data_IF_183220098656
#
_entry.id   IF_183220098656
#
_cell.length_a   1.000
_cell.length_b   1.000
_cell.length_c   1.000
_cell.angle_alpha   90.00
_cell.angle_beta   90.00
_cell.angle_gamma   90.00
#
_symmetry.space_group_name_H-M   'P 1'
#
loop_
_entity.id
_entity.type
_entity.pdbx_description
1 polymer ?
#
# COMPACT_ATOMS: atom_id res chain seq x y z
N UNK A 1 -6.41 -4.46 -15.32
CA UNK A 1 -5.75 -5.17 -16.32
C UNK A 1 -5.73 -6.63 -16.08
N UNK A 2 -5.56 -6.95 -14.34
CA UNK A 2 -6.56 -8.29 -14.09
C UNK A 2 -7.66 -8.77 -14.60
N UNK A 3 -8.74 -7.76 -14.41
CA UNK A 3 -9.94 -7.91 -14.78
C UNK A 3 -10.18 -8.09 -16.38
N UNK A 4 -9.32 -7.76 -17.04
CA UNK A 4 -9.97 -7.75 -18.75
C UNK A 4 -8.91 -8.94 -18.85
N UNK A 5 -7.88 -9.41 -17.87
CA UNK A 5 -7.05 -10.79 -18.59
C UNK A 5 -8.31 -11.61 -18.44
N UNK A 6 -9.06 -11.43 -16.83
CA UNK A 6 -9.66 -12.91 -16.61
C UNK A 6 -11.15 -12.33 -17.32
N UNK A 7 -11.55 -12.18 -17.98
CA UNK A 7 -13.30 -11.86 -18.83
C UNK A 7 -12.22 -12.19 -20.64
N UNK A 8 -11.42 -11.84 -20.66
CA UNK A 8 -10.43 -13.17 -22.30
C UNK A 8 -10.31 -14.10 -21.47
N UNK A 9 -9.78 -14.68 -20.63
CA UNK A 9 -9.28 -15.91 -20.13
C UNK A 9 -11.36 -16.69 -20.38
N UNK A 10 -11.88 -15.68 -19.86
CA UNK A 10 -13.15 -16.85 -19.50
C UNK A 10 -14.31 -16.67 -21.26
N UNK A 11 -13.59 -15.89 -21.93
CA UNK A 11 -14.64 -15.48 -23.22
C UNK A 11 -13.76 -16.96 -23.50
N UNK A 12 -12.29 -17.19 -23.97
CA UNK A 12 -11.56 -17.76 -24.45
C UNK A 12 -12.31 -19.38 -23.91
N UNK A 13 -11.98 -19.92 -22.66
CA UNK A 13 -12.48 -21.24 -22.58
C UNK A 13 -13.82 -21.77 -22.75
N UNK A 14 -14.85 -20.28 -22.55
CA UNK A 14 -15.81 -20.68 -22.55
C UNK A 14 -16.37 -20.97 -24.18
N UNK A 15 -15.64 -21.00 -25.31
CA UNK A 15 -15.63 -21.56 -26.63
C UNK A 15 -15.05 -22.74 -26.47
N UNK A 16 -13.91 -23.23 -26.10
CA UNK A 16 -13.30 -23.83 -25.79
C UNK A 16 -13.10 -24.68 -24.29
N UNK A 17 -14.35 -25.42 -24.12
CA UNK A 17 -14.41 -25.63 -22.14
C UNK A 17 -13.41 -27.43 -22.14
N UNK A 18 -13.16 -28.07 -23.25
CA UNK A 18 -12.09 -28.80 -23.03
C UNK A 18 -10.57 -28.87 -22.79
N UNK A 19 -10.43 -28.08 -23.27
CA UNK A 19 -9.00 -27.34 -22.55
C UNK A 19 -9.23 -26.96 -21.37
N UNK A 20 -9.81 -26.87 -20.67
CA UNK A 20 -10.01 -26.21 -18.71
C UNK A 20 -9.73 -27.74 -18.36
N UNK A 21 -9.03 -27.79 -17.94
CA UNK A 21 -8.68 -29.22 -16.56
C UNK A 21 -9.81 -28.72 -14.99
N UNK A 22 -10.76 -29.07 -14.26
CA UNK A 22 -11.42 -29.18 -13.85
C UNK A 22 -10.89 -28.64 -11.88
N UNK A 23 -9.73 -29.55 -12.24
CA UNK A 23 -9.30 -29.46 -11.16
C UNK A 23 -7.87 -28.30 -10.65
N UNK A 24 -8.04 -27.21 -12.13
CA UNK A 24 -6.67 -26.53 -11.97
C UNK A 24 -7.09 -25.54 -10.51
N UNK A 25 -6.04 -24.84 -10.21
CA UNK A 25 -6.67 -23.90 -9.65
C UNK A 25 -6.36 -22.32 -9.98
N UNK A 26 -7.66 -21.48 -9.46
CA UNK A 26 -8.04 -20.54 -10.20
C UNK A 26 -6.87 -19.52 -10.58
N UNK A 27 -5.62 -19.87 -9.62
CA UNK A 27 -4.48 -18.75 -10.09
C UNK A 27 -3.74 -19.32 -11.21
N UNK A 28 -3.83 -20.30 -11.46
CA UNK A 28 -2.77 -21.22 -12.08
C UNK A 28 -3.22 -21.09 -13.76
N UNK A 29 -4.78 -20.67 -14.05
CA UNK A 29 -5.23 -20.42 -14.92
C UNK A 29 -4.31 -19.90 -16.31
N UNK A 30 -4.13 -18.43 -15.87
CA UNK A 30 -3.34 -17.67 -16.48
C UNK A 30 -2.16 -18.25 -17.21
N UNK A 31 -1.34 -18.99 -16.07
CA UNK A 31 0.08 -19.53 -16.61
C UNK A 31 0.29 -20.50 -17.12
N UNK A 32 -1.18 -21.09 -17.34
CA UNK A 32 -1.29 -22.60 -18.11
C UNK A 32 -1.65 -22.40 -19.62
N UNK A 33 -2.20 -21.19 -19.58
CA UNK A 33 -2.96 -20.25 -20.82
C UNK A 33 -1.70 -20.24 -21.47
N UNK A 34 -0.62 -19.28 -21.12
CA UNK A 34 0.35 -18.85 -21.46
C UNK A 34 1.25 -20.26 -22.03
N UNK A 35 1.18 -21.20 -21.35
CA UNK A 35 2.44 -22.56 -21.60
C UNK A 35 2.02 -23.37 -22.39
N UNK A 36 0.16 -22.81 -23.03
CA UNK A 36 -0.11 -24.03 -23.84
C UNK A 36 -0.64 -23.50 -25.14
N UNK A 37 -0.80 -22.46 -24.92
CA UNK A 37 -1.71 -21.87 -26.60
C UNK A 37 -0.20 -20.49 -27.07
N UNK A 38 0.45 -20.52 -26.31
CA UNK A 38 1.35 -18.99 -26.85
C UNK A 38 2.47 -19.82 -27.81
N UNK A 39 3.32 -19.43 -28.86
CA UNK A 39 4.28 -19.86 -29.33
C UNK A 39 5.47 -19.33 -28.23
N UNK A 40 6.46 -20.55 -28.48
CA UNK A 40 7.98 -20.41 -27.14
C UNK A 40 8.44 -19.24 -26.96
N UNK A 41 8.69 -18.41 -28.44
CA UNK A 41 9.20 -17.16 -28.11
C UNK A 41 8.73 -15.92 -27.28
N UNK A 42 7.47 -15.92 -27.56
CA UNK A 42 6.13 -14.81 -27.18
C UNK A 42 6.15 -15.22 -25.77
N UNK A 43 6.07 -16.74 -24.78
CA UNK A 43 6.31 -16.89 -23.36
C UNK A 43 6.99 -16.84 -23.15
N UNK A 44 8.54 -16.77 -23.42
CA UNK A 44 9.81 -16.38 -23.19
C UNK A 44 9.69 -15.03 -22.55
N UNK A 45 9.29 -14.27 -23.11
CA UNK A 45 9.36 -12.37 -23.55
C UNK A 45 7.75 -12.23 -22.23
N UNK A 46 6.95 -12.74 -22.14
CA UNK A 46 6.25 -12.95 -20.98
C UNK A 46 6.54 -13.32 -19.94
N UNK A 47 7.11 -14.20 -19.52
CA UNK A 47 7.38 -14.48 -18.56
C UNK A 47 8.66 -13.52 -17.96
N UNK A 48 9.81 -13.12 -18.88
CA UNK A 48 11.09 -12.22 -18.47
C UNK A 48 10.39 -10.78 -18.26
N UNK A 49 9.44 -10.27 -18.51
CA UNK A 49 8.60 -9.13 -18.41
C UNK A 49 7.93 -9.13 -17.06
N UNK A 50 7.31 -10.38 -16.92
CA UNK A 50 6.67 -10.78 -15.76
C UNK A 50 7.82 -10.11 -14.27
N UNK A 51 8.52 -11.76 -14.27
CA UNK A 51 9.97 -11.10 -13.40
C UNK A 51 10.31 -10.00 -13.67
N UNK A 52 10.78 -9.25 -14.47
CA UNK A 52 11.02 -7.83 -14.50
C UNK A 52 10.21 -7.06 -13.56
N UNK A 53 8.91 -7.17 -13.98
CA UNK A 53 7.77 -6.28 -13.19
C UNK A 53 8.08 -6.32 -11.69
N UNK A 54 7.79 -7.78 -11.82
CA UNK A 54 7.87 -8.35 -10.46
C UNK A 54 8.93 -8.29 -9.17
N UNK A 55 10.08 -8.02 -9.71
CA UNK A 55 11.35 -7.29 -9.08
C UNK A 55 10.97 -5.84 -8.69
N UNK A 56 10.66 -5.14 -9.65
CA UNK A 56 10.50 -3.77 -9.71
C UNK A 56 9.44 -3.41 -8.23
N UNK A 57 8.17 -4.08 -8.44
CA UNK A 57 7.51 -3.88 -6.77
C UNK A 57 8.48 -4.10 -5.97
N UNK A 58 8.76 -5.21 -5.87
CA UNK A 58 9.67 -5.55 -4.67
C UNK A 58 10.50 -5.18 -4.25
N UNK A 59 11.62 -4.92 -5.02
CA UNK A 59 12.49 -3.72 -4.56
C UNK A 59 12.20 -2.16 -4.26
N UNK A 60 10.95 -1.69 -4.53
CA UNK A 60 10.68 -0.74 -4.26
C UNK A 60 9.49 -0.93 -2.72
N UNK A 61 9.04 -1.82 -2.41
CA UNK A 61 8.42 -2.35 -1.31
C UNK A 61 9.68 -2.59 -0.32
N UNK A 62 10.71 -3.29 -0.50
CA UNK A 62 11.52 -3.57 -0.06
C UNK A 62 12.29 -2.56 0.59
N UNK A 63 13.01 -1.19 -0.42
CA UNK A 63 13.55 -0.12 0.11
C UNK A 63 12.40 0.41 0.81
N UNK A 64 10.96 0.65 0.33
CA UNK A 64 10.56 1.60 1.48
C UNK A 64 10.35 1.37 2.99
N UNK A 65 10.05 -0.02 3.01
CA UNK A 65 10.24 -0.58 4.74
C UNK A 65 11.62 -0.13 5.32
N UNK A 66 12.66 -0.17 4.58
CA UNK A 66 14.08 -0.07 5.26
C UNK A 66 14.24 1.04 5.34
N UNK A 67 13.58 2.25 4.51
CA UNK A 67 13.62 3.72 4.92
C UNK A 67 12.65 3.91 5.97
N UNK A 68 11.44 3.29 6.19
CA UNK A 68 10.64 3.45 7.60
C UNK A 68 11.68 2.90 8.67
N UNK A 69 12.19 2.02 8.65
CA UNK A 69 12.85 1.38 9.50
C UNK A 69 14.38 2.35 9.91
N UNK A 70 14.81 2.49 8.79
CA UNK A 70 16.02 3.45 9.18
C UNK A 70 15.68 5.12 9.67
N UNK A 71 14.93 5.93 8.76
CA UNK A 71 14.62 7.03 8.99
C UNK A 71 13.76 7.48 10.30
N UNK A 72 12.65 6.87 10.24
CA UNK A 72 11.52 6.92 11.22
C UNK A 72 11.86 6.51 12.53
N UNK A 73 12.56 5.01 12.49
CA UNK A 73 12.79 4.55 13.93
C UNK A 73 13.94 5.14 14.51
N UNK A 74 15.33 4.03 13.73
CA UNK A 74 16.56 4.04 13.84
C UNK A 74 17.24 5.15 14.22
N UNK A 75 16.80 6.37 13.27
CA UNK A 75 17.38 7.77 13.21
C UNK A 75 16.68 8.58 14.56
N UNK A 76 15.59 8.45 14.79
CA UNK A 76 14.58 8.96 15.61
C UNK A 76 15.06 8.33 17.12
N UNK A 77 15.07 7.09 17.59
CA UNK A 77 15.45 6.59 18.79
C UNK A 77 16.91 6.24 19.35
N UNK A 78 18.01 6.40 17.97
CA UNK A 78 19.24 6.61 18.53
C UNK A 78 19.96 7.91 17.98
N UNK A 79 20.41 8.79 18.62
CA UNK A 79 20.37 9.90 18.31
C UNK A 79 21.84 10.21 17.84
N UNK A 80 23.20 11.46 17.06
CA UNK A 80 24.43 11.12 17.59
C UNK A 80 24.83 10.18 15.92
N UNK A 81 24.02 9.17 15.59
CA UNK A 81 24.20 7.92 14.22
C UNK A 81 25.11 9.08 13.18
N UNK A 82 26.21 8.44 12.46
CA UNK A 82 26.56 8.72 11.35
C UNK A 82 25.50 8.51 10.21
N UNK A 83 25.59 8.99 8.39
CA UNK A 83 24.68 8.72 7.45
C UNK A 83 25.09 7.18 7.04
N UNK A 84 26.45 7.04 7.64
CA UNK A 84 26.68 6.03 7.08
C UNK A 84 26.26 4.40 7.73
N UNK A 85 26.16 4.82 8.81
CA UNK A 85 25.36 3.98 9.87
C UNK A 85 23.80 3.61 9.89
N UNK A 86 23.32 4.52 9.32
CA UNK A 86 21.87 5.05 8.72
C UNK A 86 21.53 3.61 7.73
N UNK A 87 23.01 3.89 6.82
CA UNK A 87 22.74 3.60 5.31
C UNK A 87 22.87 1.89 5.68
N UNK A 88 23.87 1.85 6.36
CA UNK A 88 24.23 -0.13 6.92
C UNK A 88 22.92 -0.52 7.48
N UNK A 89 21.96 0.12 8.48
CA UNK A 89 20.79 0.08 9.15
C UNK A 89 20.13 -0.67 7.82
N UNK A 90 20.11 0.18 6.95
CA UNK A 90 18.87 0.19 6.07
C UNK A 90 19.39 -1.26 5.12
N UNK A 91 20.06 -1.10 4.82
CA UNK A 91 20.61 -2.64 4.14
C UNK A 91 20.41 -3.56 4.94
N UNK A 92 20.99 -3.78 6.04
CA UNK A 92 20.51 -5.11 7.28
C UNK A 92 18.99 -5.80 6.62
N UNK A 93 18.19 -4.05 7.34
CA UNK A 93 16.93 -4.22 7.27
C UNK A 93 16.09 -4.93 6.19
N UNK A 94 16.80 -4.46 4.89
CA UNK A 94 16.63 -4.48 3.33
C UNK A 94 16.42 -6.23 3.62
N UNK A 95 17.53 -6.64 3.82
CA UNK A 95 17.88 -8.29 4.37
C UNK A 95 16.66 -9.04 4.64
N UNK A 96 16.60 -8.18 5.71
CA UNK A 96 16.01 -9.06 6.78
C UNK A 96 14.44 -8.92 6.09
N UNK A 97 13.58 -8.22 5.93
CA UNK A 97 12.69 -7.97 5.15
C UNK A 97 12.54 -8.74 4.00
N UNK A 98 13.06 -8.64 3.09
CA UNK A 98 13.32 -10.00 2.06
C UNK A 98 13.12 -11.34 2.62
N UNK A 99 14.02 -11.78 4.02
CA UNK A 99 13.84 -13.17 4.22
C UNK A 99 12.44 -13.39 5.05
N UNK A 100 11.97 -12.58 5.61
CA UNK A 100 10.60 -12.61 5.94
C UNK A 100 9.90 -12.58 5.42
N UNK A 101 9.63 -11.79 3.57
CA UNK A 101 8.92 -12.26 3.32
C UNK A 101 8.64 -13.03 2.46
N UNK A 102 10.00 -14.00 1.99
CA UNK A 102 10.20 -15.33 1.48
C UNK A 102 9.89 -16.38 2.51
N UNK A 103 10.02 -16.10 3.72
CA UNK A 103 9.44 -16.98 4.89
C UNK A 103 7.62 -17.16 4.83
N UNK A 104 6.88 -16.20 4.82
CA UNK A 104 5.55 -15.95 4.38
C UNK A 104 5.23 -16.21 3.33
N UNK A 105 6.00 -16.72 2.12
CA UNK A 105 5.99 -16.94 1.13
C UNK A 105 5.25 -18.34 0.78
N UNK A 106 6.55 -19.10 1.82
CA UNK A 106 6.63 -20.63 2.06
C UNK A 106 5.22 -21.10 2.77
N UNK A 107 4.95 -19.68 3.75
CA UNK A 107 3.65 -20.29 4.64
C UNK A 107 2.59 -20.54 3.75
N UNK A 108 2.34 -19.03 3.01
CA UNK A 108 1.24 -19.14 1.79
C UNK A 108 1.46 -20.31 0.94
N UNK A 109 1.96 -20.75 0.47
CA UNK A 109 2.46 -21.81 -0.80
C UNK A 109 1.57 -23.31 -0.03
N UNK A 110 1.30 -23.10 1.18
CA UNK A 110 1.25 -24.28 2.07
C UNK A 110 -0.51 -24.42 2.49
N UNK A 111 -1.12 -23.46 2.57
CA UNK A 111 -2.63 -22.81 2.60
C UNK A 111 -3.01 -22.77 1.30
N UNK A 112 -4.59 -23.34 1.54
CA UNK A 112 -5.44 -23.86 0.53
C UNK A 112 -6.21 -22.56 0.12
N UNK A 113 -5.23 -21.92 -0.66
CA UNK A 113 -6.09 -19.85 -0.77
C UNK A 113 -6.51 -20.37 -2.06
N UNK A 114 -8.29 -20.17 -2.21
CA UNK A 114 -8.65 -20.15 -3.49
C UNK A 114 -8.83 -19.40 -4.26
N UNK A 115 -8.24 -18.01 -4.01
CA UNK A 115 -7.54 -17.11 -4.74
C UNK A 115 -6.84 -16.03 -4.22
N UNK A 116 -5.96 -16.44 -4.72
CA UNK A 116 -4.62 -14.89 -4.17
C UNK A 116 -4.94 -13.43 -4.74
N UNK A 117 -5.61 -13.02 -4.93
CA UNK A 117 -6.53 -12.07 -5.78
C UNK A 117 -7.18 -11.21 -4.85
N UNK A 118 -8.31 -12.43 -4.10
CA UNK A 118 -9.16 -12.31 -3.10
C UNK A 118 -8.49 -11.75 -1.68
N UNK A 119 -7.47 -12.75 -1.67
CA UNK A 119 -6.88 -12.47 -0.38
C UNK A 119 -5.96 -11.14 -0.53
N UNK A 120 -5.75 -10.50 -1.40
CA UNK A 120 -4.79 -9.11 -1.65
C UNK A 120 -5.30 -8.31 -1.53
N UNK A 121 -6.73 -8.17 -2.20
CA UNK A 121 -7.72 -6.82 -1.53
C UNK A 121 -8.06 -6.81 -0.31
N UNK A 122 -8.20 -8.10 0.02
CA UNK A 122 -8.92 -8.00 1.81
C UNK A 122 -7.56 -7.54 2.49
N UNK A 123 -6.65 -8.37 2.63
CA UNK A 123 -5.42 -7.49 3.29
C UNK A 123 -5.27 -5.89 2.99
N UNK A 124 -5.42 -5.48 1.53
CA UNK A 124 -4.90 -4.19 1.27
C UNK A 124 -6.81 -3.12 1.95
N UNK A 125 -7.66 -4.02 1.86
CA UNK A 125 -8.77 -3.17 3.07
C UNK A 125 -8.49 -3.38 4.42
N UNK A 126 -7.88 -4.56 5.22
CA UNK A 126 -7.54 -4.43 6.39
C UNK A 126 -6.84 -3.50 7.06
N UNK A 127 -5.94 -3.34 6.43
CA UNK A 127 -4.46 -2.93 6.88
C UNK A 127 -4.75 -1.34 5.95
N UNK A 128 -4.67 -1.36 4.33
CA UNK A 128 -4.42 -0.08 4.18
C UNK A 128 -5.74 0.76 3.94
N UNK A 129 -6.53 0.67 4.42
CA UNK A 129 -7.94 1.22 3.77
C UNK A 129 -7.95 1.88 5.20
N UNK A 130 -8.15 1.76 6.18
CA UNK A 130 -7.66 2.70 7.71
C UNK A 130 -6.77 4.16 7.27
N UNK A 131 -5.71 3.62 6.78
CA UNK A 131 -4.39 4.34 6.55
C UNK A 131 -5.13 5.43 5.18
N UNK A 132 -5.66 5.31 4.22
CA UNK A 132 -5.77 5.52 2.98
C UNK A 132 -6.96 6.18 3.46
N UNK A 133 -7.90 5.98 4.75
CA UNK A 133 -9.30 6.78 4.94
C UNK A 133 -8.54 8.00 5.93
N UNK A 134 -7.50 7.85 6.96
CA UNK A 134 -6.59 9.05 7.70
C UNK A 134 -6.28 10.34 6.99
N UNK A 135 -5.40 9.60 5.50
CA UNK A 135 -5.26 10.25 4.78
C UNK A 135 -6.15 11.45 3.52
N UNK A 136 -6.90 10.50 3.33
CA UNK A 136 -8.18 11.24 2.78
C UNK A 136 -8.71 12.39 3.89
N UNK A 137 -8.93 12.18 4.77
CA UNK A 137 -9.16 12.95 6.21
C UNK A 137 -8.23 14.19 6.02
N UNK A 138 -7.45 14.11 6.19
CA UNK A 138 -6.21 15.28 6.16
C UNK A 138 -6.10 16.11 5.18
N UNK A 139 -6.40 15.50 4.01
CA UNK A 139 -6.00 16.08 3.09
C UNK A 139 -7.26 16.98 2.85
N UNK A 140 -8.63 16.88 3.05
CA UNK A 140 -9.99 17.15 2.29
C UNK A 140 -10.69 18.53 3.96
N UNK A 141 -9.96 17.93 5.30
CA UNK A 141 -10.51 18.99 6.43
C UNK A 141 -9.33 19.69 7.14
N UNK A 142 -9.51 21.00 7.53
CA UNK A 142 -8.64 21.53 8.47
C UNK A 142 -9.09 21.41 9.98
N UNK A 143 -10.14 20.66 10.19
CA UNK A 143 -10.09 20.31 11.83
C UNK A 143 -9.55 18.74 12.10
N UNK A 144 -8.86 18.09 11.30
CA UNK A 144 -8.24 17.07 11.56
C UNK A 144 -7.32 16.83 12.90
N UNK A 145 -7.32 16.57 13.72
CA UNK A 145 -6.59 16.23 14.98
C UNK A 145 -5.71 15.27 14.94
N UNK A 146 -4.58 14.97 15.32
CA UNK A 146 -3.57 13.79 15.65
C UNK A 146 -4.11 12.63 16.35
N UNK A 147 -4.61 13.25 17.36
CA UNK A 147 -5.54 12.42 18.14
C UNK A 147 -6.59 11.88 17.66
N UNK A 148 -7.65 12.24 16.75
CA UNK A 148 -9.22 11.99 16.03
C UNK A 148 -8.56 10.98 14.68
N UNK A 149 -7.69 11.67 14.44
CA UNK A 149 -7.17 10.85 13.30
C UNK A 149 -6.24 9.18 13.74
N UNK A 150 -5.51 9.66 15.04
CA UNK A 150 -5.22 7.96 15.30
C UNK A 150 -6.39 7.36 15.82
N UNK A 151 -7.73 7.52 16.40
CA UNK A 151 -8.61 6.74 17.07
C UNK A 151 -9.27 6.63 15.94
N UNK A 152 -9.29 7.28 14.65
CA UNK A 152 -10.12 6.93 13.63
C UNK A 152 -9.25 5.48 13.02
N UNK A 153 -8.26 5.41 12.96
CA UNK A 153 -7.50 4.30 12.00
C UNK A 153 -7.54 3.12 13.22
N UNK A 154 -7.87 3.32 14.34
CA UNK A 154 -7.64 2.38 15.13
C UNK A 154 -8.99 1.53 15.50
N UNK A 155 -10.50 2.43 15.34
CA UNK A 155 -11.10 1.99 15.27
C UNK A 155 -11.75 1.17 14.17
N UNK A 156 -11.48 2.07 12.75
CA UNK A 156 -11.23 1.64 11.68
C UNK A 156 -11.05 0.36 11.20
N UNK A 157 -10.11 -0.35 11.56
CA UNK A 157 -8.64 -1.51 11.61
C UNK A 157 -9.72 -1.92 12.69
N UNK A 158 -10.00 -2.23 13.50
CA UNK A 158 -11.30 -2.78 14.33
C UNK A 158 -12.48 -3.38 14.31
N UNK A 159 -12.79 -2.46 13.37
CA UNK A 159 -14.16 -2.89 13.17
C UNK A 159 -14.19 -3.44 11.60
N UNK A 160 -13.56 -3.18 10.59
CA UNK A 160 -12.91 -3.70 9.88
C UNK A 160 -12.10 -5.63 10.04
N UNK A 161 -11.46 -5.86 11.05
CA UNK A 161 -11.36 -6.63 11.62
C UNK A 161 -12.14 -7.93 12.16
N UNK A 162 -13.10 -7.59 12.72
CA UNK A 162 -14.12 -7.87 13.02
C UNK A 162 -15.23 -8.34 11.88
N UNK A 163 -15.30 -7.39 11.24
CA UNK A 163 -16.19 -7.12 9.91
C UNK A 163 -15.89 -8.89 9.14
N UNK A 164 -14.58 -8.79 9.12
CA UNK A 164 -13.80 -9.90 8.06
C UNK A 164 -13.96 -11.21 9.10
N UNK A 165 -13.73 -11.44 10.31
CA UNK A 165 -13.77 -12.18 11.29
C UNK A 165 -15.15 -12.74 11.37
N UNK A 166 -15.98 -12.31 10.97
CA UNK A 166 -17.59 -12.89 11.47
C UNK A 166 -18.37 -13.36 9.10
N UNK A 167 -17.11 -12.96 8.64
CA UNK A 167 -17.05 -13.11 7.12
C UNK A 167 -18.54 -12.13 6.30
N UNK A 168 -18.97 -11.03 7.24
CA UNK A 168 -20.25 -10.27 6.99
C UNK A 168 -20.09 -9.56 5.53
N UNK A 169 -18.99 -9.77 4.98
CA UNK A 169 -19.05 -8.89 3.67
C UNK A 169 -18.26 -9.72 2.62
N UNK A 170 -18.76 -9.22 1.48
CA UNK A 170 -17.34 -9.59 0.08
C UNK A 170 -16.37 -9.14 0.35
N UNK A 171 -15.06 -9.57 -0.05
CA UNK A 171 -13.96 -8.98 0.04
C UNK A 171 -13.88 -7.32 -0.21
N UNK A 172 -14.34 -7.22 -1.65
CA UNK A 172 -14.53 -5.86 -1.95
C UNK A 172 -14.64 -4.47 -1.53
N UNK A 173 -15.45 -5.06 -0.01
CA UNK A 173 -16.15 -4.12 0.72
C UNK A 173 -15.40 -3.58 2.06
N UNK A 174 -14.18 -4.11 2.31
CA UNK A 174 -13.44 -3.81 3.17
C UNK A 174 -13.07 -2.88 2.96
N UNK A 175 -12.70 -2.67 1.71
CA UNK A 175 -11.87 -1.72 1.99
C UNK A 175 -12.35 0.03 1.97
N UNK A 176 -13.84 -0.45 1.01
CA UNK A 176 -14.45 0.80 1.36
C UNK A 176 -15.35 1.18 2.86
N UNK A 177 -15.49 0.24 3.63
CA UNK A 177 -15.16 0.07 4.76
C UNK A 177 -14.50 0.48 5.77
N UNK A 178 -13.58 0.15 5.41
CA UNK A 178 -12.02 1.02 6.53
C UNK A 178 -11.95 2.21 5.76
N UNK A 179 -12.38 2.62 4.68
CA UNK A 179 -12.12 3.98 4.44
C UNK A 179 -12.98 4.65 4.91
N UNK A 180 -14.38 4.61 4.94
CA UNK A 180 -15.52 5.38 5.76
C UNK A 180 -15.36 5.30 7.25
N UNK A 181 -15.15 4.10 7.55
CA UNK A 181 -15.11 4.38 9.20
C UNK A 181 -14.25 5.19 9.87
N UNK A 182 -12.87 5.56 8.89
CA UNK A 182 -12.00 5.85 9.14
C UNK A 182 -12.36 7.31 9.21
N UNK A 183 -12.98 7.69 8.04
CA UNK A 183 -12.81 9.06 7.89
C UNK A 183 -14.39 9.62 8.99
N UNK A 184 -15.38 9.16 9.09
CA UNK A 184 -15.91 9.52 9.89
C UNK A 184 -15.73 9.20 11.43
N UNK A 185 -15.22 7.95 11.75
CA UNK A 185 -14.64 8.62 13.61
C UNK A 185 -13.28 9.40 13.62
N UNK A 186 -12.45 9.42 12.33
CA UNK A 186 -11.73 9.93 13.03
C UNK A 186 -12.12 11.84 12.80
N UNK A 187 -12.91 11.94 11.64
CA UNK A 187 -14.05 13.20 12.06
C UNK A 187 -14.66 13.80 13.51
N UNK A 188 -15.09 12.69 13.51
CA UNK A 188 -16.56 12.99 14.63
C UNK A 188 -15.40 13.08 16.27
N UNK A 189 -14.26 12.06 16.22
CA UNK A 189 -13.48 12.35 16.98
C UNK A 189 -13.04 13.24 17.46
N UNK A 190 -12.14 13.98 15.69
CA UNK A 190 -11.41 15.18 15.75
C UNK A 190 -12.56 16.35 16.50
N UNK A 191 -13.74 16.48 16.83
CA UNK A 191 -14.99 17.12 17.41
C UNK A 191 -14.62 17.17 19.06
N UNK A 192 -13.85 16.47 19.58
CA UNK A 192 -14.04 16.20 20.84
C UNK A 192 -12.80 16.32 21.25
N UNK A 193 -11.63 16.97 20.89
CA UNK A 193 -10.26 17.57 20.96
C UNK A 193 -9.98 18.96 20.73
N UNK A 194 -9.33 19.52 21.04
CA UNK A 194 -8.51 21.45 20.87
C UNK A 194 -7.94 21.06 19.46
N UNK A 195 -8.17 21.81 18.55
CA UNK A 195 -7.96 22.15 17.48
C UNK A 195 -6.32 22.30 17.23
N UNK A 196 -5.96 21.74 15.76
CA UNK A 196 -4.58 21.77 15.85
C UNK A 196 -3.68 22.71 16.02
N UNK A 197 -2.72 22.78 16.88
CA UNK A 197 -2.03 23.74 17.15
C UNK A 197 -0.47 24.24 16.37
N UNK A 198 -0.66 23.01 15.57
CA UNK A 198 0.42 23.70 14.48
C UNK A 198 -0.27 23.96 13.16
N UNK A 199 0.44 25.19 12.91
CA UNK A 199 0.02 25.63 11.24
C UNK A 199 -0.12 24.34 10.12
N UNK A 200 -1.68 24.23 9.62
CA UNK A 200 -2.06 23.90 8.86
C UNK A 200 -1.49 24.59 7.11
N UNK A 201 -1.07 25.47 7.28
CA UNK A 201 -0.40 26.15 6.04
C UNK A 201 0.60 25.04 4.47
N UNK A 202 -0.16 24.62 3.34
CA UNK A 202 0.78 24.11 2.94
C UNK A 202 0.04 22.27 2.76
N UNK A 203 -0.26 21.79 3.79
CA UNK A 203 -0.64 20.55 4.21
C UNK A 203 -2.32 20.33 4.15
N UNK A 204 -3.45 21.15 3.91
CA UNK A 204 -4.39 20.77 3.13
C UNK A 204 -5.10 21.16 1.89
N UNK A 205 -5.66 21.64 0.98
CA UNK A 205 -5.83 21.88 0.12
C UNK A 205 -6.29 23.81 -0.28
N UNK A 206 -7.01 23.49 1.17
CA UNK A 206 -7.13 24.96 1.29
C UNK A 206 -6.15 26.27 2.13
N UNK A 207 -5.45 25.30 2.45
CA UNK A 207 -3.94 26.11 2.74
C UNK A 207 -2.89 26.23 1.82
N UNK A 208 -3.18 27.42 0.76
CA UNK A 208 -2.24 28.23 0.26
C UNK A 208 -1.49 28.93 0.83
N UNK A 209 0.18 28.97 0.77
CA UNK A 209 0.91 29.38 1.11
C UNK A 209 1.00 31.21 0.99
N UNK A 210 0.49 32.10 1.90
CA UNK A 210 0.98 33.90 1.49
C UNK A 210 2.53 33.95 0.24
N UNK A 211 1.67 34.49 -0.93
CA UNK A 211 2.79 34.78 -1.58
C UNK A 211 3.86 35.89 -1.13
N UNK A 212 3.82 36.28 0.01
CA UNK A 212 5.41 37.08 0.52
C UNK A 212 6.25 36.35 0.79
N UNK A 213 6.33 35.27 0.94
CA UNK A 213 8.08 34.69 1.16
C UNK A 213 8.58 34.24 0.21
N UNK A 214 8.36 34.76 -1.48
CA UNK A 214 9.07 34.64 -2.40
C UNK A 214 10.10 36.47 -2.31
N UNK A 215 10.06 36.95 -1.85
CA UNK A 215 10.69 38.01 -2.32
C UNK A 215 11.77 38.46 -1.81
N UNK A 216 11.87 37.68 -0.07
CA UNK A 216 12.94 38.01 0.43
C UNK A 216 14.18 36.66 0.75
N UNK A 217 14.39 36.02 -0.64
CA UNK A 217 15.23 35.22 -0.86
C UNK A 217 15.85 35.60 -2.27
N UNK A 218 15.87 36.56 -3.06
CA UNK A 218 15.91 37.39 -4.68
C UNK A 218 16.54 38.50 -4.28
N UNK A 219 17.40 38.86 -2.73
CA UNK A 219 18.34 39.57 -2.87
C UNK A 219 19.91 39.53 -2.64
N UNK A 220 20.87 39.34 -3.71
CA UNK A 220 21.72 39.06 -3.39
C UNK A 220 22.83 39.70 -2.57
N UNK A 221 23.08 39.92 -1.38
CA UNK A 221 24.37 40.53 -0.68
C UNK A 221 25.48 40.68 -1.62
N UNK A 222 25.31 41.53 -2.27
CA UNK A 222 26.91 42.30 -2.64
C UNK A 222 27.72 42.92 -1.59
N UNK A 223 29.01 42.31 -1.57
CA UNK A 223 29.89 42.60 0.38
C UNK A 223 30.78 43.73 -0.56
N UNK A 224 30.58 45.08 -0.40
CA UNK A 224 31.24 46.16 -0.53
C UNK A 224 31.46 47.22 0.14
N UNK A 225 32.51 47.16 0.89
CA UNK A 225 33.26 48.32 1.56
C UNK A 225 34.70 47.43 2.35
#
# INVERSE_FOLDING_TARGET
MFYIIGTVLFAYYRARPEQLSPTLPIDAVFPAFIGTELPPGIVGLIIAGLIAAAMGTLSGIINSVATLLSVDFYERLVPGRSERQIVRFAEGASMGVGLVGIAIAIVLSRLDIHSLLDLTIELFGLLGGACAGAYTLGLFTRRANWQGVAIGIVAASIITFVVWWFGLVHPYLYLALAIASSIVIGYLTSYLFPPPSHSLEGLTIYSRRPASAVSDEAAPSIPGS
#
